data_IF_551113383975
#
_entry.id   IF_551113383975
#
_cell.length_a   1.000
_cell.length_b   1.000
_cell.length_c   1.000
_cell.angle_alpha   90.00
_cell.angle_beta   90.00
_cell.angle_gamma   90.00
#
_symmetry.space_group_name_H-M   'P 1'
#
loop_
_entity.id
_entity.type
_entity.pdbx_description
1 polymer ?
#
# COMPACT_ATOMS: atom_id res chain seq x y z
N UNK A 1 -39.77 7.46 -27.09
CA UNK A 1 -38.92 7.24 -25.78
C UNK A 1 -37.77 6.61 -25.18
N UNK A 2 -36.16 7.37 -25.25
CA UNK A 2 -35.07 7.16 -25.57
C UNK A 2 -34.67 6.14 -24.17
N UNK A 3 -34.85 5.11 -24.26
CA UNK A 3 -33.89 4.31 -23.04
C UNK A 3 -32.61 4.60 -23.11
N UNK A 4 -32.16 5.62 -22.29
CA UNK A 4 -30.46 5.27 -22.00
C UNK A 4 -29.76 4.32 -21.25
N UNK A 5 -29.20 3.46 -21.83
CA UNK A 5 -28.57 2.28 -20.92
C UNK A 5 -27.89 3.06 -20.29
N UNK A 6 -27.55 2.96 -18.51
CA UNK A 6 -26.94 3.45 -17.80
C UNK A 6 -25.98 2.52 -18.06
N UNK A 7 -24.88 2.41 -18.24
CA UNK A 7 -23.60 1.87 -17.79
C UNK A 7 -22.60 1.52 -16.65
N UNK A 8 -23.10 1.08 -15.23
CA UNK A 8 -22.70 0.90 -13.96
C UNK A 8 -21.10 0.25 -14.89
N UNK A 9 -20.37 1.56 -14.52
CA UNK A 9 -18.97 1.38 -13.97
C UNK A 9 -18.84 0.28 -12.99
N UNK A 10 -18.07 -0.78 -13.05
CA UNK A 10 -17.52 -1.82 -12.31
C UNK A 10 -16.55 -0.49 -11.59
N UNK A 11 -17.10 -0.28 -9.78
CA UNK A 11 -15.79 0.48 -9.19
C UNK A 11 -14.85 -0.37 -9.39
N UNK A 12 -13.64 0.24 -9.65
CA UNK A 12 -12.61 -0.69 -9.21
C UNK A 12 -12.54 -0.96 -8.10
N UNK A 13 -12.54 -1.84 -7.47
CA UNK A 13 -11.88 -2.36 -6.23
C UNK A 13 -10.70 -2.37 -5.58
N UNK A 14 -10.10 -1.74 -4.55
CA UNK A 14 -8.61 -1.53 -3.90
C UNK A 14 -8.03 -2.56 -3.52
N UNK A 15 -7.07 -2.92 -3.11
CA UNK A 15 -6.23 -3.99 -2.52
C UNK A 15 -6.74 -3.89 -0.88
N UNK A 16 -6.83 -2.75 -0.74
CA UNK A 16 -7.18 -2.67 0.67
C UNK A 16 -8.73 -3.08 1.13
N UNK A 17 -9.64 -3.32 -0.14
CA UNK A 17 -10.97 -3.94 0.32
C UNK A 17 -11.16 -5.54 -0.11
N UNK A 18 -9.69 -5.65 -0.04
CA UNK A 18 -9.33 -7.35 -0.30
C UNK A 18 -9.56 -7.99 1.42
N UNK A 19 -9.13 -7.25 2.36
CA UNK A 19 -9.35 -7.77 3.69
C UNK A 19 -9.94 -6.41 4.95
N UNK A 20 -10.69 -7.34 5.66
CA UNK A 20 -10.86 -6.66 7.05
C UNK A 20 -10.35 -6.24 7.86
N UNK A 21 -9.21 -6.68 7.83
CA UNK A 21 -8.51 -7.19 8.96
C UNK A 21 -6.88 -6.44 8.23
N UNK A 22 -6.11 -5.23 8.52
CA UNK A 22 -5.30 -5.47 8.26
C UNK A 22 -4.22 -4.89 9.33
N UNK A 23 -2.86 -5.53 9.39
CA UNK A 23 -1.77 -5.16 10.42
C UNK A 23 -0.87 -4.22 9.46
N UNK A 24 -0.16 -3.15 10.27
CA UNK A 24 1.19 -2.11 9.35
C UNK A 24 2.06 -2.01 10.20
N UNK A 25 2.98 -2.04 9.88
CA UNK A 25 4.33 -1.36 10.39
C UNK A 25 5.24 -0.38 9.18
N UNK A 26 5.82 0.52 10.04
CA UNK A 26 6.49 1.43 9.66
C UNK A 26 8.20 1.29 9.82
N UNK A 27 8.91 1.63 9.10
CA UNK A 27 10.24 1.43 8.81
C UNK A 27 10.64 3.22 10.11
N UNK A 28 11.24 2.64 11.22
CA UNK A 28 11.60 4.00 11.74
C UNK A 28 13.24 3.22 12.30
N UNK A 29 14.19 3.99 11.43
CA UNK A 29 15.50 3.88 12.25
C UNK A 29 15.96 2.43 11.96
N UNK A 30 15.56 1.44 11.27
CA UNK A 30 15.86 0.33 10.69
C UNK A 30 15.55 -0.80 11.66
N UNK A 31 14.23 -0.30 12.38
CA UNK A 31 13.52 -1.39 13.53
C UNK A 31 12.72 -2.08 12.82
N UNK A 32 12.09 -2.46 11.46
CA UNK A 32 10.96 -2.84 10.83
C UNK A 32 11.44 -4.40 10.97
N UNK A 33 11.03 -5.23 11.47
CA UNK A 33 10.75 -6.75 11.50
C UNK A 33 9.80 -6.92 10.59
N UNK A 34 9.77 -7.48 9.38
CA UNK A 34 9.27 -7.87 8.63
C UNK A 34 8.90 -9.86 9.10
N UNK A 35 7.17 -9.81 9.15
CA UNK A 35 6.42 -10.43 9.32
C UNK A 35 6.47 -11.72 8.72
N UNK A 36 6.57 -13.10 9.37
CA UNK A 36 7.19 -14.06 8.85
C UNK A 36 6.11 -15.28 7.64
N UNK A 37 5.75 -13.99 6.72
CA UNK A 37 4.64 -14.18 6.11
C UNK A 37 5.51 -14.41 4.95
N UNK A 38 6.51 -13.95 4.25
CA UNK A 38 7.64 -13.84 3.11
C UNK A 38 9.02 -13.96 3.79
N UNK A 39 9.65 -14.35 2.58
CA UNK A 39 11.26 -14.53 2.64
C UNK A 39 11.42 -13.35 1.49
N UNK A 40 12.02 -11.85 2.46
CA UNK A 40 12.46 -10.72 1.06
C UNK A 40 13.59 -10.40 1.76
N UNK A 41 14.37 -9.94 1.01
CA UNK A 41 15.69 -8.87 0.90
C UNK A 41 15.42 -7.65 0.98
N UNK A 42 14.13 -6.87 0.47
CA UNK A 42 14.05 -5.77 0.27
C UNK A 42 13.52 -5.26 1.93
N UNK A 43 13.34 -3.66 1.94
CA UNK A 43 13.53 -2.99 2.79
C UNK A 43 12.53 -2.16 2.86
N UNK A 44 11.29 -2.02 2.38
CA UNK A 44 10.26 -0.63 2.39
C UNK A 44 9.87 0.02 3.92
N UNK A 45 9.58 1.27 3.36
CA UNK A 45 9.20 2.05 4.30
C UNK A 45 8.07 1.64 5.28
N UNK A 46 7.47 1.13 4.75
CA UNK A 46 5.85 0.70 5.21
C UNK A 46 5.77 -0.96 4.72
N UNK A 47 5.10 -1.78 5.63
CA UNK A 47 4.32 -3.11 5.10
C UNK A 47 3.10 -2.92 5.66
N UNK A 48 2.26 -3.32 5.09
CA UNK A 48 0.60 -3.92 5.64
C UNK A 48 0.14 -4.98 5.04
N UNK A 49 -0.04 -5.82 6.20
CA UNK A 49 -0.99 -7.22 5.73
C UNK A 49 -1.38 -7.77 5.92
N UNK A 50 -2.44 -8.68 5.62
CA UNK A 50 -3.33 -9.41 6.04
C UNK A 50 -3.12 -11.12 6.57
N UNK A 51 -2.95 -11.21 8.09
CA UNK A 51 -2.66 -12.48 7.92
C UNK A 51 -3.68 -14.27 7.28
N UNK A 52 -4.77 -13.31 8.12
CA UNK A 52 -5.96 -14.48 7.50
C UNK A 52 -6.08 -14.12 5.97
N UNK A 53 -6.28 -12.88 5.07
CA UNK A 53 -6.48 -13.57 3.75
C UNK A 53 -5.22 -13.24 2.83
N UNK A 54 -4.11 -13.60 3.39
CA UNK A 54 -2.44 -13.90 2.98
C UNK A 54 -2.34 -12.64 2.09
N UNK A 55 -2.48 -11.57 2.61
CA UNK A 55 -2.15 -10.14 1.49
C UNK A 55 -0.91 -9.23 2.14
N UNK A 56 -0.07 -9.09 1.36
CA UNK A 56 0.93 -8.73 1.51
C UNK A 56 1.24 -6.79 0.77
N UNK A 57 1.17 -6.17 1.20
CA UNK A 57 1.71 -4.64 0.85
C UNK A 57 2.56 -3.75 0.80
N UNK A 58 3.58 -3.64 0.25
CA UNK A 58 5.32 -3.11 0.33
C UNK A 58 4.87 -1.83 -0.21
N UNK A 59 5.12 -0.71 0.84
CA UNK A 59 4.96 1.04 0.37
C UNK A 59 6.46 1.69 0.56
N UNK A 60 7.25 2.51 -0.55
CA UNK A 60 8.22 3.19 -0.50
C UNK A 60 7.58 4.49 -0.85
N UNK A 61 8.11 5.19 0.13
CA UNK A 61 7.98 6.62 0.16
C UNK A 61 8.88 7.29 -0.42
N UNK A 62 8.71 8.12 -1.44
CA UNK A 62 9.65 8.88 -2.71
C UNK A 62 9.37 10.26 -2.07
N UNK A 63 10.53 10.80 -1.70
CA UNK A 63 10.75 12.38 -1.66
C UNK A 63 10.68 13.31 -2.81
N UNK A 64 9.42 14.14 -2.96
CA UNK A 64 9.63 14.74 -4.49
C UNK A 64 10.36 15.73 -4.47
N UNK A 65 11.28 15.59 -5.76
CA UNK A 65 12.85 16.85 -6.13
C UNK A 65 12.26 18.08 -5.82
N UNK A 66 11.08 18.89 -5.77
CA UNK A 66 10.62 19.75 -5.94
C UNK A 66 11.03 20.55 -4.78
N UNK A 67 11.47 19.52 -3.46
CA UNK A 67 11.32 20.62 -2.40
C UNK A 67 13.19 21.06 -1.60
N UNK A 68 13.93 20.74 -2.63
CA UNK A 68 15.57 20.72 -2.51
C UNK A 68 16.16 22.13 -2.82
N UNK A 69 15.61 22.93 -2.86
CA UNK A 69 16.52 24.39 -3.19
C UNK A 69 16.11 25.44 -2.27
N UNK A 70 16.89 25.55 -1.17
CA UNK A 70 17.32 26.58 -0.53
C UNK A 70 18.94 26.30 -0.60
N UNK A 71 19.38 26.94 -1.31
CA UNK A 71 21.18 27.23 -1.24
C UNK A 71 21.63 28.10 -0.36
N UNK A 72 22.51 27.55 0.50
CA UNK A 72 22.85 28.46 1.54
C UNK A 72 23.94 29.58 1.17
#
# INVERSE_FOLDING_TARGET
MLQTAKTARTAATSILDESERWEMKVDLGKQLVFPDIVHTTHRPDIVIWSPKDKKLGMIELTVPWETRCDEA
#
